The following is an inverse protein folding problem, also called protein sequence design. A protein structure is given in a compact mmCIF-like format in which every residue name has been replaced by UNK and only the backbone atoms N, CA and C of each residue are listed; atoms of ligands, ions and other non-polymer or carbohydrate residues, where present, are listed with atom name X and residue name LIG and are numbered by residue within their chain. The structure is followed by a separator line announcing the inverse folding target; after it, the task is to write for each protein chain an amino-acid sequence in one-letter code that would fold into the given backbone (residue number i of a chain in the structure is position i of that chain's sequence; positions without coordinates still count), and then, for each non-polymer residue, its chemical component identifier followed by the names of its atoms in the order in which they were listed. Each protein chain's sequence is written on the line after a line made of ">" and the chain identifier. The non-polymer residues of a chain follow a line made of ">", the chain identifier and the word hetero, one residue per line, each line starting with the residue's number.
data_IF_532742260911
#
_entry.id   IF_532742260911
#
_cell.length_a   1.000
_cell.length_b   1.000
_cell.length_c   1.000
_cell.angle_alpha   90.00
_cell.angle_beta   90.00
_cell.angle_gamma   90.00
#
_symmetry.space_group_name_H-M   'P 1'
#
loop_
_entity.id
_entity.type
_entity.pdbx_description
1 polymer ?
#
# COMPACT_ATOMS: atom_id res chain seq x y z
N UNK A 1 -6.82 -29.10 19.23
CA UNK A 1 -5.70 -29.08 18.84
C UNK A 1 -6.04 -28.69 17.03
N UNK A 2 -7.02 -28.61 16.93
CA UNK A 2 -7.65 -28.40 15.21
C UNK A 2 -7.66 -26.89 15.08
N UNK A 3 -7.49 -25.81 16.18
CA UNK A 3 -7.57 -24.09 16.63
C UNK A 3 -6.20 -23.86 15.95
N UNK A 4 -5.87 -24.55 16.74
CA UNK A 4 -3.89 -23.94 16.29
C UNK A 4 -3.67 -24.33 15.65
N UNK A 5 -4.20 -25.48 14.36
CA UNK A 5 -3.01 -26.30 13.20
C UNK A 5 -4.03 -24.84 12.43
N UNK A 6 -5.49 -24.79 12.74
CA UNK A 6 -5.97 -23.60 11.48
C UNK A 6 -5.88 -22.16 11.65
N UNK A 7 -5.34 -21.42 13.25
CA UNK A 7 -4.14 -20.55 12.88
C UNK A 7 -2.88 -20.02 12.30
N UNK A 8 -2.33 -21.64 12.52
CA UNK A 8 -1.47 -22.01 11.76
C UNK A 8 -1.35 -21.79 10.25
N UNK A 9 -1.98 -22.50 9.83
CA UNK A 9 -2.29 -23.12 8.51
C UNK A 9 -2.26 -21.57 7.71
N UNK A 10 -3.79 -20.56 8.11
CA UNK A 10 -3.85 -18.90 7.79
C UNK A 10 -2.43 -18.12 8.08
N UNK A 11 -2.21 -18.14 9.23
CA UNK A 11 -0.43 -17.50 9.05
C UNK A 11 0.35 -17.84 7.94
N UNK A 12 0.09 -18.78 7.75
CA UNK A 12 1.11 -19.31 6.69
C UNK A 12 0.79 -19.51 5.53
N UNK A 13 -0.65 -18.78 5.17
CA UNK A 13 -0.75 -18.74 3.70
C UNK A 13 -0.86 -17.19 3.68
N UNK A 14 -0.97 -16.28 4.14
CA UNK A 14 -0.68 -15.04 4.64
C UNK A 14 0.32 -14.62 4.27
N UNK A 15 1.25 -15.19 5.25
CA UNK A 15 3.07 -15.41 4.99
C UNK A 15 3.33 -15.60 3.37
N UNK A 16 2.99 -16.26 2.67
CA UNK A 16 3.16 -16.68 1.48
C UNK A 16 2.39 -15.67 0.56
N UNK A 17 1.44 -15.51 0.79
CA UNK A 17 0.82 -14.37 -0.30
C UNK A 17 1.57 -12.58 0.17
N UNK A 18 2.52 -12.44 1.30
CA UNK A 18 2.73 -11.33 1.16
C UNK A 18 4.75 -11.60 0.69
N UNK A 19 4.92 -12.56 0.84
CA UNK A 19 6.22 -12.84 -0.20
C UNK A 19 6.02 -13.11 -1.34
N UNK A 20 5.05 -13.53 -1.84
CA UNK A 20 4.35 -13.73 -3.33
C UNK A 20 3.89 -12.44 -4.17
N UNK A 21 2.93 -11.49 -3.67
CA UNK A 21 2.56 -10.59 -4.35
C UNK A 21 3.07 -9.51 -4.80
N UNK A 22 3.89 -9.20 -3.41
CA UNK A 22 4.67 -7.73 -4.02
C UNK A 22 6.19 -8.78 -5.01
N UNK A 23 6.08 -9.69 -5.20
CA UNK A 23 7.36 -10.42 -6.14
C UNK A 23 6.57 -9.93 -7.74
N UNK A 24 5.30 -10.62 -7.77
CA UNK A 24 4.57 -10.24 -8.60
C UNK A 24 4.50 -9.11 -9.54
N UNK A 25 3.83 -7.46 -8.43
CA UNK A 25 3.71 -6.86 -8.67
C UNK A 25 5.24 -6.00 -9.08
N UNK A 26 6.39 -6.32 -8.42
CA UNK A 26 7.57 -5.86 -9.10
C UNK A 26 8.08 -6.36 -10.40
N UNK A 27 7.89 -7.57 -10.63
CA UNK A 27 7.99 -8.14 -12.18
C UNK A 27 7.56 -7.42 -13.28
N UNK A 28 6.22 -7.56 -12.52
CA UNK A 28 4.77 -6.90 -13.79
C UNK A 28 5.33 -5.29 -13.49
N UNK A 29 5.87 -4.72 -12.99
CA UNK A 29 6.34 -3.27 -12.68
C UNK A 29 7.91 -3.09 -14.14
N UNK A 30 8.47 -4.17 -13.76
CA UNK A 30 9.82 -4.17 -14.28
C UNK A 30 9.40 -3.92 -16.19
N UNK A 31 8.38 -5.09 -16.47
CA UNK A 31 7.79 -5.50 -17.53
C UNK A 31 7.22 -4.38 -18.44
N UNK A 32 6.19 -4.01 -17.56
CA UNK A 32 5.42 -2.85 -18.61
C UNK A 32 6.00 -1.66 -18.06
N UNK A 33 6.96 -1.20 -16.74
CA UNK A 33 7.88 0.33 -17.53
C UNK A 33 8.51 0.05 -18.22
N UNK A 34 9.59 -1.35 -19.17
CA UNK A 34 10.50 -1.68 -19.49
C UNK A 34 9.03 -1.47 -21.33
N UNK A 35 8.40 -2.43 -21.08
CA UNK A 35 7.17 -1.70 -22.60
C UNK A 35 7.24 -0.13 -22.76
N UNK A 36 6.95 0.55 -21.71
CA UNK A 36 6.75 1.85 -21.77
C UNK A 36 7.61 2.76 -22.46
N UNK A 37 8.78 2.51 -22.12
CA UNK A 37 10.47 2.94 -22.18
C UNK A 37 11.03 2.86 -23.43
N UNK A 38 9.83 1.81 -24.35
CA UNK A 38 10.50 0.82 -25.53
C UNK A 38 11.53 0.14 -25.88
N UNK A 39 12.11 -0.36 -24.61
CA UNK A 39 12.95 -1.67 -24.26
C UNK A 39 12.19 -2.95 -23.53
N UNK A 40 13.23 -3.90 -24.07
CA UNK A 40 12.72 -5.36 -23.41
C UNK A 40 13.19 -5.68 -21.97
N UNK A 41 12.94 -5.35 -21.01
CA UNK A 41 12.61 -5.64 -19.33
C UNK A 41 14.09 -7.06 -19.25
N UNK A 42 13.74 -7.41 -18.25
CA UNK A 42 14.56 -8.80 -17.82
C UNK A 42 13.99 -9.80 -18.49
N UNK A 43 14.84 -10.61 -19.17
CA UNK A 43 14.67 -11.81 -20.24
C UNK A 43 15.56 -13.25 -19.96
N UNK A 44 16.61 -12.70 -18.76
CA UNK A 44 17.73 -14.27 -18.79
C UNK A 44 17.75 -14.78 -17.44
N UNK A 45 16.90 -14.26 -16.33
CA UNK A 45 16.85 -14.51 -15.27
C UNK A 45 15.72 -15.44 -14.60
N UNK A 46 15.84 -16.97 -14.46
CA UNK A 46 15.51 -17.58 -15.08
C UNK A 46 14.84 -18.55 -15.96
N UNK A 47 14.91 -17.90 -17.14
CA UNK A 47 14.76 -18.49 -18.48
C UNK A 47 13.80 -17.54 -18.95
N UNK A 48 12.65 -18.44 -19.33
CA UNK A 48 11.66 -17.68 -20.39
C UNK A 48 11.12 -16.86 -19.49
N UNK A 49 11.43 -15.55 -20.36
CA UNK A 49 10.93 -14.36 -20.22
C UNK A 49 11.28 -13.25 -18.50
N UNK A 50 12.36 -13.77 -18.08
CA UNK A 50 13.30 -13.42 -17.19
C UNK A 50 12.09 -13.15 -15.64
N UNK A 51 11.51 -14.39 -15.48
CA UNK A 51 10.49 -14.36 -14.34
C UNK A 51 11.69 -14.72 -12.80
N UNK A 52 12.22 -15.18 -13.13
CA UNK A 52 13.42 -15.15 -11.57
C UNK A 52 14.19 -13.86 -11.31
N UNK A 53 13.60 -12.93 -12.14
CA UNK A 53 14.83 -11.32 -11.78
C UNK A 53 14.95 -11.09 -10.11
N UNK A 54 13.44 -10.90 -9.61
CA UNK A 54 13.31 -10.55 -8.58
C UNK A 54 14.26 -11.47 -7.67
N UNK A 55 13.76 -12.80 -7.47
CA UNK A 55 14.57 -13.68 -6.89
C UNK A 55 15.99 -13.47 -7.20
N UNK A 56 16.53 -13.37 -8.34
CA UNK A 56 17.82 -13.32 -8.20
C UNK A 56 18.23 -12.10 -7.24
N UNK A 57 17.59 -11.09 -7.47
CA UNK A 57 17.99 -9.98 -7.19
C UNK A 57 17.87 -10.18 -5.38
N UNK A 58 17.00 -10.49 -4.68
CA UNK A 58 16.64 -10.81 -3.51
C UNK A 58 18.47 -12.20 -3.02
N UNK A 59 18.12 -12.87 -3.64
CA UNK A 59 19.69 -13.44 -3.51
C UNK A 59 21.19 -12.62 -3.36
N UNK A 60 21.11 -11.96 -4.49
CA UNK A 60 21.94 -10.93 -4.40
C UNK A 60 22.32 -10.28 -3.63
N UNK A 61 21.22 -9.17 -2.68
CA UNK A 61 20.91 -8.40 -1.75
C UNK A 61 21.22 -9.70 -0.64
N UNK A 62 20.94 -10.49 -0.30
CA UNK A 62 21.07 -11.64 0.98
C UNK A 62 22.66 -11.61 0.86
N UNK A 63 23.16 -11.89 -0.01
CA UNK A 63 24.92 -12.39 -0.14
C UNK A 63 25.60 -10.72 -0.28
N UNK A 64 24.80 -9.94 0.00
CA UNK A 64 25.22 -8.01 -0.46
C UNK A 64 26.10 -8.08 1.16
N UNK A 65 27.02 -7.08 1.70
CA UNK A 65 27.77 -6.77 2.86
C UNK A 65 26.59 -5.56 3.58
N UNK A 66 26.40 -5.97 4.59
CA UNK A 66 25.37 -5.01 5.13
C UNK A 66 26.38 -4.08 6.14
N UNK A 67 26.41 -2.66 5.87
CA UNK A 67 27.16 -1.98 6.32
C UNK A 67 26.60 -0.95 7.33
N UNK A 68 26.93 -0.60 8.84
CA UNK A 68 26.42 0.42 9.53
C UNK A 68 27.18 1.53 9.60
N UNK A 69 26.48 2.77 9.17
CA UNK A 69 27.82 3.55 9.46
C UNK A 69 28.08 4.24 10.74
N UNK A 70 29.32 4.05 11.12
CA UNK A 70 30.05 4.44 12.39
C UNK A 70 29.06 5.33 13.73
N UNK A 71 28.50 6.81 12.42
CA UNK A 71 28.02 7.71 13.52
C UNK A 71 26.29 7.19 13.56
N UNK A 72 25.98 6.01 12.72
CA UNK A 72 24.69 5.49 13.40
C UNK A 72 23.95 5.20 14.81
N UNK A 73 23.05 5.33 15.07
CA UNK A 73 21.94 4.66 15.74
C UNK A 73 22.23 3.13 15.48
N UNK A 74 22.89 2.41 16.30
CA UNK A 74 22.83 1.09 15.51
C UNK A 74 21.94 0.22 15.83
N UNK A 75 20.74 0.62 16.86
CA UNK A 75 19.57 0.09 17.34
C UNK A 75 18.58 0.17 16.64
N UNK A 76 18.50 1.59 16.57
CA UNK A 76 17.26 1.80 15.86
C UNK A 76 17.27 2.01 13.95
N UNK A 77 18.76 1.97 13.65
CA UNK A 77 18.62 1.34 12.06
C UNK A 77 18.34 0.04 11.89
N UNK A 78 18.98 -0.47 12.71
CA UNK A 78 18.57 -2.11 12.64
C UNK A 78 17.10 -2.62 12.73
N UNK A 79 16.16 -1.85 13.60
CA UNK A 79 14.66 -2.14 13.65
C UNK A 79 13.92 -1.03 12.61
N UNK A 80 14.57 -0.60 11.88
CA UNK A 80 14.00 0.57 10.91
C UNK A 80 13.28 -0.17 9.68
N UNK A 81 13.86 -1.49 9.16
CA UNK A 81 13.63 -1.86 8.14
C UNK A 81 12.44 -2.64 8.62
N UNK A 82 12.05 -3.18 9.54
CA UNK A 82 11.12 -4.38 10.19
C UNK A 82 9.48 -3.48 10.10
N UNK A 83 9.98 -2.30 11.22
CA UNK A 83 8.96 -1.10 11.12
C UNK A 83 8.37 -0.88 9.96
N UNK A 84 8.94 -0.90 9.14
CA UNK A 84 8.78 -0.33 7.57
C UNK A 84 7.80 -1.78 6.81
N UNK A 85 7.78 -2.62 7.55
CA UNK A 85 7.78 -4.15 6.70
C UNK A 85 6.36 -4.72 7.32
N UNK A 86 6.85 -5.13 8.85
CA UNK A 86 5.57 -5.56 9.26
C UNK A 86 4.40 -4.90 9.42
N UNK A 87 4.10 -3.67 9.08
CA UNK A 87 2.53 -3.29 9.39
C UNK A 87 2.32 -3.58 7.87
N UNK A 88 2.59 -3.72 6.76
CA UNK A 88 1.96 -4.32 5.66
C UNK A 88 1.30 -5.75 6.02
N UNK A 89 2.32 -6.63 6.57
CA UNK A 89 1.87 -7.82 6.73
C UNK A 89 0.51 -8.14 7.51
N UNK A 90 0.32 -7.14 8.92
CA UNK A 90 -0.14 -7.61 9.82
C UNK A 90 -1.84 -6.64 8.97
N UNK A 91 -1.89 -5.85 8.13
CA UNK A 91 -3.13 -5.04 7.11
C UNK A 91 -3.21 -6.42 6.50
N UNK A 92 -2.39 -7.09 5.88
CA UNK A 92 -3.12 -8.04 4.78
C UNK A 92 -3.76 -9.55 5.57
N UNK A 93 -3.55 -9.63 6.94
CA UNK A 93 -4.25 -10.67 8.12
C UNK A 93 -5.56 -9.99 7.65
N UNK A 94 -5.88 -8.54 7.66
CA UNK A 94 -7.49 -8.62 8.25
C UNK A 94 -7.60 -7.92 6.61
N UNK A 95 -7.16 -8.07 5.79
CA UNK A 95 -7.69 -7.83 4.01
C UNK A 95 -8.81 -9.01 3.78
N UNK A 96 -10.24 -8.95 3.61
CA UNK A 96 -10.99 -9.78 3.24
C UNK A 96 -10.63 -10.32 1.69
N UNK A 97 -10.42 -11.35 1.31
CA UNK A 97 -10.06 -11.93 -0.03
C UNK A 97 -11.31 -12.78 -0.84
N UNK A 98 -12.07 -13.19 -0.30
CA UNK A 98 -13.52 -14.21 -0.50
C UNK A 98 -14.34 -13.97 0.60
N UNK A 99 -15.91 -14.77 0.09
CA UNK A 99 -16.63 -14.57 0.56
C UNK A 99 -17.15 -15.74 2.43
N UNK A 100 -16.15 -16.48 1.89
CA UNK A 100 -16.36 -17.87 2.95
C UNK A 100 -15.35 -17.45 4.52
N UNK A 101 -16.09 -17.75 5.79
CA UNK A 101 -15.21 -17.37 6.71
C UNK A 101 -13.60 -18.02 6.54
N UNK A 102 -13.44 -18.57 5.90
CA UNK A 102 -11.94 -19.13 6.30
C UNK A 102 -11.62 -18.86 5.07
N UNK A 103 -11.81 -17.73 4.46
CA UNK A 103 -11.02 -17.28 3.10
C UNK A 103 -10.09 -16.23 3.96
N UNK A 104 -8.68 -16.24 3.70
CA UNK A 104 -7.68 -15.08 4.38
C UNK A 104 -8.48 -13.85 4.84
N UNK A 105 -7.94 -13.57 6.15
CA UNK A 105 -8.57 -12.68 6.93
C UNK A 105 -9.45 -13.20 8.23
N UNK A 106 -8.75 -11.92 9.25
CA UNK A 106 -9.18 -12.18 10.59
C UNK A 106 -10.52 -11.39 10.12
N UNK A 107 -11.78 -11.50 10.86
CA UNK A 107 -12.58 -10.86 11.42
C UNK A 107 -12.55 -9.70 12.18
N UNK A 108 -12.56 -8.18 12.37
CA UNK A 108 -11.98 -7.69 12.94
C UNK A 108 -13.32 -6.60 12.97
N UNK A 109 -13.93 -5.78 14.25
CA UNK A 109 -14.70 -5.26 14.72
C UNK A 109 -14.80 -4.08 14.34
N UNK A 110 -13.23 -3.68 14.33
CA UNK A 110 -12.79 -2.13 14.06
C UNK A 110 -12.00 -2.58 12.70
N UNK A 111 -12.11 -3.38 11.98
CA UNK A 111 -11.06 -3.58 10.13
C UNK A 111 -10.46 -2.30 10.05
N UNK A 112 -11.50 -1.27 9.79
CA UNK A 112 -11.05 0.14 9.02
C UNK A 112 -9.84 0.58 10.52
N UNK A 113 -10.23 1.15 11.00
CA UNK A 113 -9.32 1.92 11.75
C UNK A 113 -8.14 1.39 12.38
N UNK A 114 -8.24 -0.47 12.32
CA UNK A 114 -6.71 -1.08 12.49
C UNK A 114 -5.74 -0.86 11.78
N UNK A 115 -6.49 -1.20 9.98
CA UNK A 115 -5.46 -1.12 9.21
C UNK A 115 -5.30 -0.09 8.73
N UNK A 116 -6.00 1.30 9.18
CA UNK A 116 -5.11 2.99 8.84
C UNK A 116 -4.24 2.94 10.01
N UNK A 117 -4.52 2.49 11.19
CA UNK A 117 -3.27 3.46 12.32
C UNK A 117 -2.28 1.81 12.05
N UNK A 118 -2.10 0.95 11.36
CA UNK A 118 -1.00 -0.11 11.10
C UNK A 118 -0.88 0.40 10.09
N UNK A 119 -1.02 1.03 8.76
CA UNK A 119 -0.67 1.59 7.76
C UNK A 119 0.39 2.80 8.32
N UNK A 120 -0.22 3.65 8.74
CA UNK A 120 1.04 4.79 9.33
C UNK A 120 2.01 4.24 10.31
N UNK A 121 2.07 3.43 11.03
CA UNK A 121 2.98 2.88 11.82
C UNK A 121 4.20 2.41 10.50
N UNK A 122 4.24 1.74 9.19
CA UNK A 122 5.17 1.66 8.44
C UNK A 122 5.91 2.86 7.97
N UNK A 123 5.05 4.10 7.62
CA UNK A 123 5.90 5.73 7.37
C UNK A 123 7.18 5.43 8.54
N UNK A 124 6.64 5.63 9.85
CA UNK A 124 7.60 5.36 11.28
C UNK A 124 8.63 4.92 10.82
N UNK A 125 8.64 3.80 9.98
CA UNK A 125 10.27 3.30 9.77
C UNK A 125 10.54 4.04 8.76
N UNK A 126 10.33 4.26 7.91
CA UNK A 126 10.90 5.18 6.81
C UNK A 126 11.75 6.91 7.98
N UNK A 127 11.10 7.37 8.42
CA UNK A 127 11.56 8.28 9.71
C UNK A 127 12.28 7.84 10.60
N UNK A 128 12.18 6.88 10.85
CA UNK A 128 13.59 5.91 11.97
C UNK A 128 14.44 6.02 11.28
N UNK A 129 14.58 5.17 10.16
CA UNK A 129 16.28 5.22 9.18
C UNK A 129 16.66 6.42 8.66
N UNK A 130 16.05 7.52 8.34
CA UNK A 130 16.51 8.89 7.97
C UNK A 130 17.02 9.26 8.92
N UNK A 131 16.50 9.16 10.45
CA UNK A 131 16.94 10.05 11.68
C UNK A 131 18.43 8.84 12.40
N UNK A 132 18.26 7.82 11.80
CA UNK A 132 19.62 6.85 12.76
C UNK A 132 20.49 6.37 12.34
N UNK A 133 20.83 7.44 10.60
CA UNK A 133 22.00 6.94 9.78
C UNK A 133 22.81 8.05 9.74
N UNK A 134 22.53 9.06 10.97
CA UNK A 134 24.05 10.16 11.18
C UNK A 134 24.30 10.93 9.41
N UNK A 135 23.44 11.09 8.92
CA UNK A 135 23.08 11.29 6.87
C UNK A 135 22.57 12.50 7.27
N UNK A 136 23.10 14.08 7.24
CA UNK A 136 21.97 14.90 6.63
C UNK A 136 21.04 15.13 5.57
N UNK A 137 21.26 14.19 4.61
CA UNK A 137 20.22 13.84 3.41
C UNK A 137 19.51 13.05 3.56
N UNK A 138 19.85 11.90 4.69
CA UNK A 138 19.16 10.98 5.15
C UNK A 138 17.96 11.32 5.94
N UNK A 139 18.76 12.14 6.97
CA UNK A 139 17.68 12.84 7.80
C UNK A 139 16.63 13.86 6.90
N UNK A 140 16.50 14.64 6.05
CA UNK A 140 15.92 15.37 5.52
C UNK A 140 14.81 14.40 4.75
N UNK A 141 15.38 13.50 3.98
CA UNK A 141 14.44 12.28 3.87
C UNK A 141 13.30 11.77 4.38
N UNK A 142 13.65 11.69 5.69
CA UNK A 142 13.27 11.18 6.83
C UNK A 142 12.09 12.23 7.20
N UNK A 143 12.20 13.20 7.33
CA UNK A 143 11.80 14.32 7.13
C UNK A 143 10.65 14.88 6.62
N UNK A 144 10.47 15.03 5.52
CA UNK A 144 10.08 14.69 4.52
C UNK A 144 8.58 13.91 4.28
N UNK A 145 9.11 12.51 4.83
CA UNK A 145 8.33 11.47 5.03
C UNK A 145 7.46 11.57 5.91
N UNK A 146 7.57 12.28 7.10
CA UNK A 146 7.01 12.87 8.31
C UNK A 146 6.15 13.81 7.92
N UNK A 147 6.16 15.20 7.09
CA UNK A 147 5.23 15.98 6.32
C UNK A 147 4.51 15.48 5.63
N UNK A 148 5.04 14.42 4.53
CA UNK A 148 3.55 13.50 3.93
C UNK A 148 2.83 13.02 4.34
N UNK A 149 2.91 11.90 5.44
CA UNK A 149 2.26 11.46 5.92
C UNK A 149 1.37 12.16 6.68
N UNK A 150 1.99 12.89 7.41
CA UNK A 150 0.67 14.03 7.90
C UNK A 150 0.03 14.44 7.23
N UNK A 151 0.07 15.34 6.34
CA UNK A 151 -0.81 16.00 4.71
C UNK A 151 -1.78 14.62 3.92
N UNK A 152 -1.17 13.69 3.67
CA UNK A 152 -2.30 12.61 2.96
C UNK A 152 -2.94 11.70 3.77
N UNK A 153 -2.28 11.42 5.26
CA UNK A 153 -3.31 10.67 6.19
C UNK A 153 -4.47 10.94 6.27
N UNK A 154 -4.52 12.32 6.66
CA UNK A 154 -6.19 12.80 6.92
C UNK A 154 -7.18 12.62 6.09
N UNK A 155 -6.89 12.96 4.52
CA UNK A 155 -7.74 12.90 3.55
C UNK A 155 -8.18 11.24 3.52
N UNK A 156 -7.13 10.00 3.52
CA UNK A 156 -7.55 9.03 3.33
C UNK A 156 -8.15 8.50 4.53
N UNK A 157 -8.42 8.73 6.01
CA UNK A 157 -8.76 8.66 7.03
C UNK A 157 -10.44 9.00 6.54
N UNK A 158 -10.81 10.24 6.40
CA UNK A 158 -12.13 10.89 6.08
C UNK A 158 -12.73 10.27 4.62
N UNK A 159 -12.06 10.06 3.60
CA UNK A 159 -12.78 8.59 2.96
C UNK A 159 -13.17 7.55 3.20
N UNK A 160 -12.01 7.24 4.17
CA UNK A 160 -12.40 5.51 4.67
C UNK A 160 -13.54 5.81 5.44
N UNK A 161 -14.05 6.51 6.31
CA UNK A 161 -14.62 7.24 7.11
C UNK A 161 -16.31 7.30 6.52
N UNK A 162 -16.06 8.03 5.10
CA UNK A 162 -17.17 8.17 4.37
C UNK A 162 -17.69 6.62 3.74
N UNK A 163 -16.62 5.82 3.67
CA UNK A 163 -17.39 4.35 3.37
C UNK A 163 -17.82 3.46 4.58
N UNK A 164 -17.60 3.59 5.65
CA UNK A 164 -17.91 3.06 6.99
C UNK A 164 -19.42 3.74 7.43
N UNK A 165 -19.54 5.01 7.06
CA UNK A 165 -20.71 5.63 7.38
C UNK A 165 -21.74 5.34 6.31
N UNK A 166 -21.63 4.80 5.33
CA UNK A 166 -22.59 4.44 3.86
C UNK A 166 -22.74 3.41 4.45
N UNK A 167 -21.72 1.75 5.31
CA UNK A 167 -22.07 0.37 5.61
C UNK A 167 -22.98 0.74 6.70
N UNK A 168 -22.50 1.73 7.20
CA UNK A 168 -23.25 1.47 8.79
C UNK A 168 -22.29 0.32 9.79
N UNK A 169 -21.15 0.39 9.64
CA UNK A 169 -20.10 -0.49 10.05
C UNK A 169 -18.79 0.03 9.84
N UNK A 170 -17.38 -0.44 10.74
CA UNK A 170 -16.26 -0.22 10.72
C UNK A 170 -15.76 -1.87 10.04
N UNK A 171 -16.74 -2.62 10.43
CA UNK A 171 -15.61 -4.11 9.81
C UNK A 171 -15.38 -4.43 8.30
N UNK A 172 -14.68 -4.37 8.03
CA UNK A 172 -14.42 -4.97 6.42
C UNK A 172 -14.99 -5.87 6.05
N UNK A 173 -15.46 -7.00 5.96
CA UNK A 173 -16.36 -8.10 5.99
C UNK A 173 -18.18 -7.40 5.86
N UNK A 174 -18.26 -6.34 6.33
CA UNK A 174 -19.55 -6.09 7.04
C UNK A 174 -19.80 -4.99 6.14
N UNK A 175 -18.72 -4.33 5.69
CA UNK A 175 -18.88 -3.36 4.58
C UNK A 175 -19.08 -3.93 3.15
N UNK A 176 -18.22 -5.11 2.94
CA UNK A 176 -18.57 -6.11 1.45
C UNK A 176 -19.88 -6.16 1.64
N UNK A 177 -20.63 -6.76 2.89
CA UNK A 177 -22.06 -7.34 2.62
C UNK A 177 -23.09 -5.96 2.67
N UNK A 178 -22.61 -4.77 2.81
CA UNK A 178 -23.72 -3.42 2.79
C UNK A 178 -23.50 -3.26 1.28
N UNK A 179 -22.25 -3.33 0.72
CA UNK A 179 -21.74 -2.91 -0.59
C UNK A 179 -23.43 -3.00 -1.83
N UNK A 180 -23.19 -2.07 -2.81
CA UNK A 180 -24.31 -2.16 -3.54
C UNK A 180 -23.67 -1.52 -4.46
N UNK A 181 -23.84 -2.00 -5.69
CA UNK A 181 -23.03 -1.01 -7.27
C UNK A 181 -23.72 0.37 -7.49
N UNK A 182 -24.88 1.01 -6.98
CA UNK A 182 -25.28 2.15 -7.01
C UNK A 182 -24.84 3.14 -5.91
N UNK A 183 -23.65 2.82 -5.19
CA UNK A 183 -22.87 3.35 -4.23
C UNK A 183 -21.48 4.10 -5.18
N UNK A 184 -21.60 3.48 -6.31
CA UNK A 184 -19.75 3.77 -6.95
C UNK A 184 -19.97 5.41 -7.72
N UNK A 185 -21.58 5.97 -8.40
CA UNK A 185 -21.50 6.89 -8.86
C UNK A 185 -20.98 7.98 -7.42
N UNK A 186 -21.65 8.40 -6.64
CA UNK A 186 -21.58 8.77 -5.60
C UNK A 186 -20.14 8.97 -4.22
N UNK A 187 -19.35 7.48 -4.34
CA UNK A 187 -18.67 7.15 -4.18
C UNK A 187 -17.17 7.32 -5.09
N UNK A 188 -17.23 7.23 -6.09
CA UNK A 188 -16.25 7.36 -7.33
C UNK A 188 -14.89 8.73 -6.75
N UNK A 189 -15.81 9.66 -6.46
CA UNK A 189 -14.90 10.82 -5.76
C UNK A 189 -14.17 9.96 -4.19
N UNK A 190 -14.74 9.86 -3.70
CA UNK A 190 -13.75 9.57 -2.43
C UNK A 190 -12.70 7.99 -2.46
N UNK A 191 -12.99 7.73 -3.36
CA UNK A 191 -12.40 6.33 -4.04
C UNK A 191 -11.06 6.94 -4.78
N UNK A 192 -11.33 8.10 -5.99
CA UNK A 192 -10.12 8.32 -6.49
C UNK A 192 -9.16 9.34 -5.38
N UNK A 193 -9.61 9.88 -4.08
CA UNK A 193 -9.08 10.95 -3.34
C UNK A 193 -8.30 9.46 -2.14
N UNK A 194 -9.02 8.84 -1.84
CA UNK A 194 -8.45 7.30 -0.91
C UNK A 194 -7.25 7.04 -1.70
N UNK A 195 -6.99 6.43 -3.82
CA UNK A 195 -6.38 5.95 -3.79
C UNK A 195 -4.69 7.17 -4.06
N UNK A 196 -5.21 8.37 -4.78
CA UNK A 196 -4.35 9.41 -4.60
C UNK A 196 -3.15 9.49 -3.00
N UNK A 197 -4.41 9.94 -1.85
CA UNK A 197 -3.78 9.56 -0.56
C UNK A 197 -3.18 9.01 -0.58
N UNK A 198 -3.59 7.31 -0.70
CA UNK A 198 -2.93 6.63 -0.29
C UNK A 198 -1.17 6.17 -1.47
N UNK A 199 -1.33 6.53 -2.51
CA UNK A 199 -0.25 6.57 -3.24
C UNK A 199 1.30 7.53 -2.78
N UNK A 200 0.30 8.65 -1.85
CA UNK A 200 1.03 9.89 -1.31
C UNK A 200 1.51 8.87 -0.32
N UNK A 201 1.23 8.56 0.53
CA UNK A 201 1.41 7.62 2.02
C UNK A 201 2.85 6.44 1.30
N UNK A 202 2.45 5.50 0.19
CA UNK A 202 3.33 4.75 -0.35
C UNK A 202 4.51 5.58 -0.34
N UNK A 203 4.79 7.05 -0.88
CA UNK A 203 6.07 7.65 -1.08
C UNK A 203 6.17 7.20 -2.53
N UNK A 204 5.39 6.54 -3.69
CA UNK A 204 5.73 6.38 -4.88
C UNK A 204 5.60 7.47 -6.06
N UNK A 205 6.51 7.62 -6.82
CA UNK A 205 6.30 8.59 -8.01
C UNK A 205 4.97 8.80 -8.44
N UNK A 206 3.82 10.30 -8.46
CA UNK A 206 4.87 11.15 -8.97
C UNK A 206 4.62 11.80 -7.24
N UNK A 207 4.51 11.22 -6.21
CA UNK A 207 4.96 11.41 -4.53
C UNK A 207 5.81 11.21 -4.38
N UNK A 208 7.00 10.80 -4.71
CA UNK A 208 8.11 10.31 -4.32
C UNK A 208 9.90 11.50 -3.98
N UNK A 209 9.01 12.36 -2.85
CA UNK A 209 9.73 13.04 -2.34
C UNK A 209 10.87 12.77 -1.17
N UNK A 210 10.47 11.49 -0.17
CA UNK A 210 11.33 11.21 0.90
C UNK A 210 13.16 10.39 0.16
N UNK A 211 12.32 10.05 -1.15
CA UNK A 211 13.91 9.51 -1.89
C UNK A 211 14.28 10.47 -3.29
N UNK A 212 13.68 11.03 -3.29
CA UNK A 212 14.01 11.97 -4.43
C UNK A 212 16.12 12.00 -4.61
N UNK A 213 16.31 11.24 -6.15
CA UNK A 213 17.44 11.22 -6.54
C UNK A 213 18.33 11.98 -6.92
N UNK A 214 17.54 13.21 -7.69
CA UNK A 214 17.97 14.04 -7.91
C UNK A 214 18.28 15.14 -7.04
N UNK A 215 17.69 15.52 -5.57
CA UNK A 215 17.51 16.46 -4.77
C UNK A 215 18.47 16.12 -4.14
N UNK A 216 18.56 14.39 -2.89
CA UNK A 216 18.78 14.24 -1.92
C UNK A 216 19.51 13.00 -1.46
N UNK A 217 19.98 12.47 -3.23
CA UNK A 217 20.48 10.93 -3.42
C UNK A 217 19.68 9.98 -3.18
N UNK A 218 19.45 9.61 -2.11
CA UNK A 218 18.63 8.05 -2.09
C UNK A 218 17.74 8.20 -0.74
N UNK A 219 17.91 9.87 -0.15
CA UNK A 219 17.03 10.29 0.82
C UNK A 219 17.24 9.44 2.39
N UNK A 220 15.91 8.50 3.05
CA UNK A 220 15.87 8.28 4.22
C UNK A 220 16.86 6.57 3.88
N UNK A 221 16.80 5.88 2.73
CA UNK A 221 17.89 4.86 2.40
C UNK A 221 19.16 4.94 2.07
N UNK A 222 19.61 6.32 1.80
CA UNK A 222 20.94 6.08 1.54
C UNK A 222 22.21 5.59 2.07
N UNK A 223 22.00 4.90 3.17
CA UNK A 223 22.47 4.46 3.86
C UNK A 223 22.43 3.68 3.98
N UNK A 224 21.44 2.53 3.87
CA UNK A 224 20.67 0.70 3.85
C UNK A 224 21.71 0.21 2.31
N UNK A 225 22.17 -0.74 2.97
CA UNK A 225 22.89 -1.99 2.25
C UNK A 225 22.30 -3.31 1.71
N UNK A 226 22.44 -3.97 1.27
CA UNK A 226 22.01 -5.50 1.35
C UNK A 226 20.97 -5.70 1.30
N UNK A 227 20.40 -6.56 2.45
CA UNK A 227 19.26 -7.23 2.96
C UNK A 227 18.81 -6.23 3.42
N UNK A 228 18.65 -5.44 4.59
CA UNK A 228 18.34 -4.22 5.04
C UNK A 228 17.50 -3.51 3.90
N UNK A 229 18.37 -3.30 2.70
CA UNK A 229 17.79 -2.41 2.29
C UNK A 229 16.71 -3.29 1.17
N UNK A 230 16.58 -4.65 1.09
CA UNK A 230 16.06 -5.09 0.31
C UNK A 230 14.48 -5.22 1.43
N UNK A 231 14.14 -5.12 2.50
CA UNK A 231 13.49 -4.99 3.20
C UNK A 231 12.42 -3.94 2.86
N UNK A 232 13.34 -2.61 2.79
CA UNK A 232 12.32 -1.83 2.47
C UNK A 232 11.77 -1.57 1.43
N UNK A 233 12.44 -2.16 0.22
CA UNK A 233 11.81 -2.48 -1.23
C UNK A 233 10.78 -2.92 -1.11
N UNK A 234 10.74 -4.30 -0.27
CA UNK A 234 9.33 -5.46 -0.43
C UNK A 234 8.73 -4.67 0.61
N UNK A 235 8.42 -4.12 1.73
CA UNK A 235 7.53 -3.28 2.16
C UNK A 235 7.06 -1.76 0.73
N UNK A 236 7.74 -1.65 0.30
CA UNK A 236 7.16 -0.61 -0.64
C UNK A 236 6.19 -1.53 -1.84
N UNK A 237 6.66 -2.71 -2.05
CA UNK A 237 6.12 -3.10 -3.04
C UNK A 237 4.60 -4.02 -2.28
N UNK A 238 4.55 -4.55 -0.59
CA UNK A 238 4.08 -4.85 -0.37
C UNK A 238 2.81 -3.89 -0.04
N UNK A 239 3.13 -2.53 0.84
CA UNK A 239 2.10 -1.44 0.50
C UNK A 239 1.63 -1.20 -0.64
N UNK A 240 1.55 -1.73 -2.31
CA UNK A 240 0.44 -1.24 -3.25
C UNK A 240 0.20 -2.34 -2.84
N UNK A 241 0.27 -3.60 -2.91
CA UNK A 241 -0.38 -4.69 -2.77
C UNK A 241 -1.39 -4.28 -1.77
N UNK A 242 -0.97 -3.58 -0.67
CA UNK A 242 -2.05 -3.54 1.03
C UNK A 242 -3.24 -2.42 0.11
N UNK A 243 -2.42 -0.87 -0.46
CA UNK A 243 -3.28 0.12 -0.77
C UNK A 243 -4.17 -0.55 -1.73
N UNK A 244 -4.20 -1.18 -3.04
CA UNK A 244 -4.91 -1.88 -4.13
C UNK A 244 -6.00 -2.87 -3.88
N UNK A 245 -5.80 -3.80 -2.69
CA UNK A 245 -6.71 -4.81 -1.60
C UNK A 245 -7.26 -4.12 -1.34
N UNK A 246 -7.36 -2.62 -0.14
CA UNK A 246 -8.13 -2.10 0.63
C UNK A 246 -9.20 -0.96 -0.11
N UNK A 247 -8.34 -0.25 -1.59
CA UNK A 247 -9.40 0.22 -2.29
C UNK A 247 -10.65 -0.52 -3.14
N UNK A 248 -9.99 -1.89 -3.50
CA UNK A 248 -10.57 -2.70 -3.60
C UNK A 248 -12.03 -3.09 -2.86
N UNK A 249 -11.73 -3.53 -1.99
CA UNK A 249 -12.64 -3.98 -0.33
C UNK A 249 -13.31 -2.53 -0.09
N UNK A 250 -13.38 -1.14 -0.18
CA UNK A 250 -13.95 -0.28 0.40
C UNK A 250 -14.56 0.85 -0.93
N UNK A 251 -14.17 0.26 -1.61
CA UNK A 251 -14.94 1.23 -3.00
C UNK A 251 -15.61 0.16 -4.29
N UNK A 252 -14.88 -0.68 -4.75
CA UNK A 252 -15.11 -1.84 -5.59
C UNK A 252 -16.47 -3.05 -5.23
N UNK A 253 -16.11 -3.21 -3.76
CA UNK A 253 -16.77 -4.31 -3.03
C UNK A 253 -16.05 -5.57 -3.37
N UNK A 254 -15.24 -5.56 -3.56
CA UNK A 254 -14.08 -6.83 -3.04
C UNK A 254 -14.42 -7.87 -3.99
N UNK A 255 -15.09 -8.78 -3.46
CA UNK A 255 -15.73 -10.37 -3.79
C UNK A 255 -16.90 -10.17 -4.92
N UNK A 256 -17.71 -8.78 -4.69
CA UNK A 256 -18.84 -8.62 -5.63
C UNK A 256 -18.91 -8.51 -7.53
N UNK A 257 -19.11 -9.21 -7.64
CA UNK A 257 -18.77 -9.38 -9.12
C UNK A 257 -19.83 -9.28 -10.34
N UNK A 258 -19.81 -9.09 -11.30
CA UNK A 258 -21.31 -8.90 -12.28
C UNK A 258 -22.19 -10.39 -12.40
N UNK A 259 -20.83 -11.81 -12.07
CA UNK A 259 -21.51 -13.22 -13.03
C UNK A 259 -21.97 -13.80 -10.98
N UNK A 260 -22.41 -12.92 -9.87
CA UNK A 260 -21.99 -14.29 -9.13
C UNK A 260 -21.40 -14.49 -7.86
N UNK A 261 -21.36 -14.53 -6.71
CA UNK A 261 -19.71 -14.34 -5.90
C UNK A 261 -19.90 -16.19 -5.67
N UNK A 262 -20.85 -16.67 -5.44
CA UNK A 262 -20.73 -18.34 -5.31
C UNK A 262 -19.78 -19.12 -5.83
N UNK A 263 -18.21 -18.88 -5.18
CA UNK A 263 -17.20 -19.30 -5.44
C UNK A 263 -16.35 -19.17 -6.09
N UNK A 264 -15.95 -17.85 -6.58
CA UNK A 264 -15.65 -17.28 -7.94
C UNK A 264 -14.76 -15.62 -6.93
N UNK A 265 -15.84 -15.76 -6.01
CA UNK A 265 -15.18 -13.92 -5.21
C UNK A 265 -13.90 -13.67 -4.95
N UNK A 266 -12.61 -14.55 -4.59
CA UNK A 266 -11.71 -14.60 -4.62
C UNK A 266 -10.72 -13.92 -6.14
N UNK A 267 -11.22 -13.93 -6.56
CA UNK A 267 -10.79 -13.91 -8.25
C UNK A 267 -11.05 -12.55 -8.68
N UNK A 268 -12.59 -11.59 -8.60
CA UNK A 268 -12.88 -10.89 -8.70
C UNK A 268 -11.93 -9.71 -7.79
N UNK A 269 -11.89 -10.04 -6.30
CA UNK A 269 -11.25 -9.21 -5.35
C UNK A 269 -9.83 -9.16 -6.36
N UNK A 270 -8.69 -10.19 -6.84
CA UNK A 270 -7.69 -10.36 -7.31
C UNK A 270 -7.61 -9.28 -8.07
N UNK A 271 -8.64 -9.70 -9.52
CA UNK A 271 -8.38 -8.93 -10.60
C UNK A 271 -8.66 -7.51 -10.62
N UNK A 272 -9.68 -6.78 -10.07
CA UNK A 272 -10.02 -5.91 -9.52
C UNK A 272 -8.49 -5.08 -8.50
N UNK A 273 -8.03 -5.49 -7.66
CA UNK A 273 -6.17 -5.19 -7.45
C UNK A 273 -5.66 -4.73 -8.09
N UNK A 274 -5.42 -6.33 -9.10
CA UNK A 274 -4.42 -6.50 -10.11
C UNK A 274 -4.91 -5.12 -11.07
N UNK A 275 -6.12 -4.72 -11.58
CA UNK A 275 -6.50 -3.44 -12.03
C UNK A 275 -5.69 -2.30 -11.73
N UNK A 276 -6.09 -1.86 -10.44
CA UNK A 276 -5.38 -0.96 -9.93
C UNK A 276 -3.90 -0.89 -10.00
N UNK A 277 -3.15 -2.03 -9.27
CA UNK A 277 -1.42 -2.21 -9.32
C UNK A 277 -1.14 -1.97 -10.76
N UNK A 278 -1.77 -2.24 -11.65
CA UNK A 278 -1.68 -1.71 -12.90
C UNK A 278 -1.20 -0.24 -13.35
N UNK A 279 -2.25 0.45 -13.00
CA UNK A 279 -2.66 2.14 -12.61
C UNK A 279 -1.45 2.30 -11.97
N UNK A 280 -1.17 1.86 -10.76
CA UNK A 280 -0.48 2.29 -9.75
C UNK A 280 1.44 2.35 -10.59
N UNK A 281 1.27 1.65 -11.40
CA UNK A 281 2.52 1.43 -12.54
C UNK A 281 2.48 2.26 -13.55
N UNK A 282 1.55 2.41 -14.19
CA UNK A 282 1.16 3.10 -15.51
C UNK A 282 1.43 4.94 -14.85
N UNK A 283 0.64 5.17 -13.81
CA UNK A 283 0.86 6.62 -13.17
C UNK A 283 2.79 7.05 -13.03
N UNK A 284 3.05 6.05 -12.40
CA UNK A 284 4.93 6.40 -12.27
C UNK A 284 5.42 6.01 -13.41
N UNK A 285 5.07 5.89 -14.36
CA UNK A 285 5.45 5.91 -15.42
C UNK A 285 5.27 7.35 -16.52
N UNK A 286 4.09 7.64 -16.02
CA UNK A 286 3.59 8.48 -16.82
C UNK A 286 3.79 10.14 -16.40
N UNK A 287 3.42 10.25 -15.21
CA UNK A 287 3.51 11.22 -14.21
C UNK A 287 5.26 11.59 -14.05
N UNK A 288 5.35 13.34 -14.09
CA UNK A 288 6.66 13.60 -13.27
C UNK A 288 6.31 14.06 -11.84
N UNK A 289 7.37 14.21 -11.27
CA UNK A 289 7.75 14.39 -10.20
C UNK A 289 6.90 15.55 -9.58
N UNK A 290 5.56 15.52 -8.39
CA UNK A 290 5.94 16.52 -7.56
C UNK A 290 7.00 17.13 -7.43
N UNK A 291 6.86 18.69 -6.66
CA UNK A 291 7.51 19.41 -5.30
C UNK A 291 6.90 19.25 -4.74
N UNK A 292 7.67 19.53 -3.67
CA UNK A 292 7.09 19.15 -1.80
C UNK A 292 6.26 20.98 -1.78
N UNK A 293 6.22 21.60 -1.90
CA UNK A 293 5.39 22.87 -1.95
C UNK A 293 3.89 22.50 -2.49
N UNK A 294 3.56 21.84 -3.96
CA UNK A 294 3.31 21.23 -4.74
C UNK A 294 1.89 20.36 -4.45
N UNK A 295 2.86 19.30 -3.50
CA UNK A 295 2.53 18.23 -2.70
C UNK A 295 1.48 18.81 -1.59
N UNK A 296 2.10 19.01 -0.79
CA UNK A 296 1.54 19.76 0.45
C UNK A 296 0.42 20.93 0.15
N UNK A 297 0.36 21.45 -0.78
CA UNK A 297 -0.77 22.39 -1.96
C UNK A 297 -2.08 21.19 -2.11
N UNK A 298 -1.92 20.74 -2.98
CA UNK A 298 -2.56 19.67 -3.36
C UNK A 298 -3.28 18.87 -2.41
N UNK A 299 -2.44 18.01 -1.07
CA UNK A 299 -3.76 17.93 -0.50
C UNK A 299 -4.11 18.76 0.54
N UNK A 300 -3.62 19.88 0.88
CA UNK A 300 -4.68 20.84 1.91
C UNK A 300 -5.33 21.58 1.23
N UNK A 301 -5.19 22.15 -0.28
CA UNK A 301 -6.70 22.80 -0.90
C UNK A 301 -7.64 22.22 -1.86
N UNK A 302 -6.82 20.72 -2.02
CA UNK A 302 -8.04 20.14 -3.40
C UNK A 302 -8.34 18.68 -2.03
N UNK A 303 -7.79 17.61 -1.35
CA UNK A 303 -7.94 16.65 -1.06
C UNK A 303 -8.75 16.42 0.25
N UNK A 304 -8.47 17.22 0.75
CA UNK A 304 -8.59 17.48 2.50
C UNK A 304 -10.30 18.21 2.09
N UNK A 305 -10.47 19.21 1.45
CA UNK A 305 -11.72 19.84 1.40
C UNK A 305 -12.68 18.47 0.48
N UNK A 306 -12.33 17.94 -0.45
CA UNK A 306 -12.97 17.10 -1.20
C UNK A 306 -13.58 16.19 -0.64
N UNK A 307 -12.88 14.84 0.30
CA UNK A 307 -12.82 14.09 1.71
C UNK A 307 -13.87 14.67 2.54
N UNK A 308 -13.98 16.32 2.92
CA UNK A 308 -14.78 16.54 3.75
C UNK A 308 -16.20 16.52 3.11
N UNK A 309 -16.23 16.97 1.83
CA UNK A 309 -17.44 17.40 1.47
C UNK A 309 -17.91 15.91 0.86
N UNK A 310 -17.21 14.88 0.30
CA UNK A 310 -17.70 13.43 0.05
C UNK A 310 -18.70 12.66 1.48
N UNK A 311 -17.82 13.13 2.87
CA UNK A 311 -18.64 12.87 3.76
C UNK A 311 -19.59 13.53 4.02
N UNK A 312 -19.90 14.64 4.12
CA UNK A 312 -21.45 14.92 3.89
C UNK A 312 -22.39 14.54 3.16
N UNK A 313 -21.61 14.76 1.63
CA UNK A 313 -22.64 14.17 0.13
C UNK A 313 -23.14 12.56 1.16
N UNK A 314 -22.12 11.63 1.83
CA UNK A 314 -22.24 10.49 2.00
C UNK A 314 -23.75 10.48 2.96
N UNK A 315 -23.63 11.55 4.05
CA UNK A 315 -24.47 11.72 5.07
C UNK A 315 -25.57 12.02 4.70
N UNK A 316 -26.18 13.15 3.45
CA UNK A 316 -26.93 13.20 2.93
C UNK A 316 -27.70 12.55 2.32
N UNK A 317 -26.78 11.44 1.59
CA UNK A 317 -27.42 10.09 0.53
C UNK A 317 -28.39 9.57 1.93
N UNK A 318 -26.98 9.19 2.74
CA UNK A 318 -27.87 8.00 3.71
C UNK A 318 -29.29 8.43 4.47
N UNK A 319 -28.97 9.49 4.57
CA UNK A 319 -30.08 10.46 5.83
C UNK A 319 -31.62 9.97 4.81
N UNK A 320 -31.40 9.99 2.88
CA UNK A 320 -33.00 11.10 2.10
C UNK A 320 -33.38 9.38 1.91
N UNK A 321 -31.63 8.37 1.27
CA UNK A 321 -32.18 7.17 0.42
C UNK A 321 -31.69 6.15 0.97
N UNK A 322 -31.27 6.09 2.40
CA UNK A 322 -31.37 4.74 3.07
C UNK A 322 -31.85 4.43 4.37
N UNK A 323 -32.61 5.41 4.63
CA UNK A 323 -33.58 5.31 6.02
C UNK A 323 -34.85 3.93 5.84
#
# INVERSE_FOLDING_TARGET
>A
MNDVLDVALRLLIVFVVFLTFPLIVGQTEHKVMAHMQGRLGPMYAGGFHGWAQLVADGVKFAQKEDIVPAGADRRIFQLAPAVALLPYLLVLLAIPIGPSEGAVGQVLDAGIFFVLAVMGVSVLGSLMAGWASANKFSLLGGLRTAAQLLAYELPMLLTAASVAMAAGTVSLPGILDAFHWWWLPWQIVGAIVFFVAGLAELQRPPFDMPVADSEIIFGAYTEYTGLRFALFLLAEYAGIVVLCGLTTVLFLGGWHGPWGADGLGWVWTLLKAGILAFVVIWLRVTYPRLREDQLQKLSWTLLVPLSLAQIALTGIVKVVFLQ
#
